data_IF_022117267943
#
_entry.id   IF_022117267943
#
_cell.length_a   1.000
_cell.length_b   1.000
_cell.length_c   1.000
_cell.angle_alpha   90.00
_cell.angle_beta   90.00
_cell.angle_gamma   90.00
#
_symmetry.space_group_name_H-M   'P 1'
#
loop_
_entity.id
_entity.type
_entity.pdbx_description
1 polymer ?
#
# COMPACT_ATOMS: atom_id res chain seq x y z
N UNK A 1 -4.18 -16.97 -24.03
CA UNK A 1 -3.63 -16.25 -22.72
C UNK A 1 -3.05 -17.33 -21.70
N UNK A 2 -2.18 -17.14 -21.39
CA UNK A 2 -0.89 -17.96 -21.13
C UNK A 2 -1.63 -18.23 -19.50
N UNK A 3 -1.52 -18.90 -18.24
CA UNK A 3 -1.89 -18.65 -16.94
C UNK A 3 -0.72 -19.23 -16.24
N UNK A 4 0.24 -19.91 -17.04
CA UNK A 4 1.78 -20.13 -16.21
C UNK A 4 2.83 -19.36 -16.02
N UNK A 5 3.23 -19.26 -14.94
CA UNK A 5 4.55 -18.40 -14.74
C UNK A 5 5.27 -18.78 -15.25
N UNK A 6 5.99 -17.56 -15.40
CA UNK A 6 7.23 -18.00 -16.85
C UNK A 6 8.56 -18.85 -15.60
N UNK A 7 9.47 -19.23 -16.36
CA UNK A 7 10.51 -19.96 -15.83
C UNK A 7 11.05 -19.11 -14.32
N UNK A 8 11.01 -17.92 -14.46
CA UNK A 8 11.91 -16.54 -13.58
C UNK A 8 10.79 -16.81 -12.68
N UNK A 9 9.99 -16.93 -12.39
CA UNK A 9 8.69 -16.19 -11.49
C UNK A 9 8.85 -17.79 -10.99
N UNK A 10 8.56 -19.06 -11.93
CA UNK A 10 8.69 -20.27 -11.13
C UNK A 10 10.10 -20.26 -10.25
N UNK A 11 11.07 -20.03 -10.17
CA UNK A 11 11.90 -19.78 -9.93
C UNK A 11 12.36 -18.72 -8.02
N UNK A 12 11.78 -17.90 -8.95
CA UNK A 12 11.47 -16.40 -7.29
C UNK A 12 10.25 -16.86 -6.49
N UNK A 13 9.06 -17.59 -6.99
CA UNK A 13 8.19 -18.09 -5.84
C UNK A 13 8.76 -19.46 -5.43
N UNK A 14 9.23 -20.06 -5.78
CA UNK A 14 9.80 -21.39 -4.56
C UNK A 14 11.17 -21.05 -4.06
N UNK A 15 11.93 -20.14 -4.35
CA UNK A 15 12.76 -18.96 -3.47
C UNK A 15 12.17 -18.82 -2.01
N UNK A 16 10.93 -17.76 -2.76
CA UNK A 16 10.05 -17.40 -1.49
C UNK A 16 10.22 -17.84 -0.36
N UNK A 17 9.29 -19.26 -0.99
CA UNK A 17 8.14 -19.93 -0.47
C UNK A 17 9.52 -20.82 0.42
N UNK A 18 10.78 -21.08 0.01
CA UNK A 18 11.35 -21.84 1.13
C UNK A 18 11.75 -20.69 1.99
N UNK A 19 12.23 -19.65 1.61
CA UNK A 19 12.48 -18.73 2.60
C UNK A 19 11.60 -18.45 3.52
N UNK A 20 10.09 -18.65 3.35
CA UNK A 20 8.92 -18.35 4.29
C UNK A 20 9.21 -19.36 4.91
N UNK A 21 9.34 -20.99 4.91
CA UNK A 21 8.98 -21.62 5.77
C UNK A 21 10.34 -22.24 6.81
N UNK A 22 11.46 -21.58 5.79
CA UNK A 22 12.67 -21.74 6.70
C UNK A 22 13.05 -20.80 7.93
N UNK A 23 12.05 -19.65 7.68
CA UNK A 23 12.42 -18.07 8.66
C UNK A 23 12.03 -17.34 8.92
N UNK A 24 10.49 -17.18 7.99
CA UNK A 24 9.05 -16.42 8.12
C UNK A 24 8.55 -16.52 9.42
N UNK A 25 7.95 -18.13 8.99
CA UNK A 25 6.71 -18.93 10.19
C UNK A 25 7.71 -19.24 10.94
N UNK A 26 8.94 -19.69 11.21
CA UNK A 26 9.16 -19.78 12.63
C UNK A 26 10.05 -18.16 14.05
N UNK A 27 9.61 -17.11 12.67
CA UNK A 27 10.16 -16.33 13.84
C UNK A 27 8.93 -15.41 13.70
N UNK A 28 7.27 -16.13 13.68
CA UNK A 28 6.63 -15.33 13.54
C UNK A 28 6.33 -15.61 15.68
N UNK A 29 6.67 -16.27 16.54
CA UNK A 29 6.11 -16.39 17.54
C UNK A 29 7.52 -15.46 18.45
N UNK A 30 8.53 -15.01 17.55
CA UNK A 30 9.60 -14.74 17.74
C UNK A 30 9.18 -13.02 18.27
N UNK A 31 9.11 -12.59 17.02
CA UNK A 31 8.32 -11.21 16.67
C UNK A 31 7.55 -11.01 17.48
N UNK A 32 6.29 -11.58 17.74
CA UNK A 32 4.97 -11.56 18.53
C UNK A 32 5.84 -10.84 20.12
N UNK A 33 6.77 -11.90 20.92
CA UNK A 33 7.69 -12.25 22.05
C UNK A 33 8.07 -10.77 21.99
N UNK A 34 9.01 -10.10 20.46
CA UNK A 34 9.58 -9.02 20.64
C UNK A 34 8.93 -7.71 20.73
N UNK A 35 7.76 -8.06 20.21
CA UNK A 35 6.70 -6.70 20.24
C UNK A 35 5.83 -6.33 21.76
N UNK A 36 5.95 -7.80 22.18
CA UNK A 36 4.85 -7.49 22.83
C UNK A 36 5.86 -7.32 24.46
N UNK A 37 7.10 -7.26 24.44
CA UNK A 37 8.18 -6.83 25.39
C UNK A 37 8.69 -5.61 25.60
N UNK A 38 8.82 -4.52 26.40
CA UNK A 38 9.68 -3.19 26.99
C UNK A 38 8.59 -2.32 26.26
N UNK A 39 9.78 -1.48 25.79
CA UNK A 39 8.71 -0.48 24.66
C UNK A 39 8.31 -0.66 23.45
N UNK A 40 7.62 -0.24 23.48
CA UNK A 40 6.95 -1.07 21.75
C UNK A 40 7.31 -0.78 20.21
N UNK A 41 7.45 0.97 20.34
CA UNK A 41 8.16 1.62 19.18
C UNK A 41 9.56 1.10 19.51
N UNK A 42 10.01 0.41 19.40
CA UNK A 42 11.37 0.26 19.25
C UNK A 42 11.86 -0.74 17.93
N UNK A 43 12.79 -0.67 18.00
CA UNK A 43 13.63 -1.60 16.13
C UNK A 43 13.17 -3.57 16.94
N UNK A 44 12.72 -3.80 15.88
CA UNK A 44 12.61 -5.33 16.19
C UNK A 44 13.79 -6.33 15.63
N UNK A 45 14.53 -7.02 16.56
CA UNK A 45 16.05 -7.58 15.84
C UNK A 45 15.91 -8.46 15.22
N UNK A 46 14.73 -9.60 15.23
CA UNK A 46 14.06 -10.31 14.80
C UNK A 46 14.14 -9.75 13.08
N UNK A 47 13.70 -8.72 12.76
CA UNK A 47 12.83 -8.14 11.58
C UNK A 47 14.56 -8.13 10.70
N UNK A 48 15.45 -7.14 11.41
CA UNK A 48 16.62 -6.64 11.33
C UNK A 48 17.59 -8.29 10.83
N UNK A 49 17.53 -9.22 11.54
CA UNK A 49 18.09 -10.20 11.07
C UNK A 49 17.83 -11.26 9.83
N UNK A 50 16.31 -10.75 9.88
CA UNK A 50 15.66 -11.22 8.70
C UNK A 50 16.02 -10.65 7.18
N UNK A 51 15.94 -9.29 7.31
CA UNK A 51 16.46 -8.31 6.33
C UNK A 51 18.12 -9.04 6.04
N UNK A 52 19.04 -9.10 6.36
CA UNK A 52 20.30 -9.61 6.57
C UNK A 52 20.29 -11.18 5.65
N UNK A 53 19.42 -11.91 5.79
CA UNK A 53 19.17 -13.12 5.33
C UNK A 53 18.45 -13.31 4.08
N UNK A 54 17.68 -12.25 3.78
CA UNK A 54 16.77 -12.51 2.69
C UNK A 54 17.75 -11.32 1.58
N UNK A 55 18.36 -10.67 2.25
CA UNK A 55 19.29 -9.57 0.81
C UNK A 55 20.76 -10.91 0.56
N UNK A 56 21.07 -11.68 1.44
CA UNK A 56 22.29 -13.05 0.95
C UNK A 56 21.27 -13.58 0.39
N UNK A 57 19.69 -13.93 0.43
CA UNK A 57 19.26 -15.02 -0.79
C UNK A 57 19.00 -13.89 -1.96
N UNK A 58 19.09 -12.80 -2.31
CA UNK A 58 18.76 -12.19 -3.40
C UNK A 58 17.14 -11.46 -3.75
N UNK A 59 16.50 -11.66 -2.58
CA UNK A 59 15.49 -11.27 -2.15
C UNK A 59 15.16 -9.87 -1.69
N UNK A 60 15.44 -9.54 -2.10
CA UNK A 60 15.37 -7.85 -2.02
C UNK A 60 15.43 -6.93 -2.82
N UNK A 61 14.44 -5.71 -2.28
CA UNK A 61 13.88 -4.83 -3.51
C UNK A 61 13.44 -5.75 -4.48
N UNK A 62 12.25 -5.86 -4.49
CA UNK A 62 11.37 -7.24 -5.59
C UNK A 62 10.26 -6.18 -6.04
N UNK A 63 10.35 -5.17 -5.35
CA UNK A 63 8.88 -4.35 -5.99
C UNK A 63 9.22 -3.39 -7.07
N UNK A 64 10.57 -2.88 -7.52
CA UNK A 64 11.01 -1.80 -7.96
C UNK A 64 11.28 -2.23 -9.42
N UNK A 65 10.34 -1.97 -10.07
CA UNK A 65 9.78 -2.49 -11.73
C UNK A 65 11.12 -1.77 -12.29
N UNK A 66 11.29 -2.38 -13.58
CA UNK A 66 12.18 -1.73 -14.48
C UNK A 66 11.94 -0.22 -14.78
N UNK A 67 13.07 0.99 -15.09
CA UNK A 67 12.34 2.03 -15.22
C UNK A 67 12.44 2.80 -16.45
N UNK A 68 12.28 1.27 -17.86
CA UNK A 68 12.24 1.20 -19.15
C UNK A 68 10.98 2.19 -19.51
N UNK A 69 11.08 3.43 -20.53
CA UNK A 69 9.42 3.91 -20.94
C UNK A 69 9.11 4.74 -20.03
N UNK A 70 10.29 5.43 -18.65
CA UNK A 70 8.99 5.99 -17.79
C UNK A 70 10.26 7.61 -17.70
N UNK A 71 9.85 8.37 -18.07
CA UNK A 71 10.81 9.86 -17.71
C UNK A 71 10.90 10.10 -16.42
N UNK A 72 12.43 10.27 -16.06
CA UNK A 72 13.13 10.38 -14.86
C UNK A 72 13.97 11.76 -14.97
N UNK A 73 13.64 12.48 -13.30
CA UNK A 73 14.11 14.01 -13.55
C UNK A 73 15.78 13.77 -13.91
N UNK A 74 16.12 12.53 -13.49
CA UNK A 74 17.95 11.92 -13.50
C UNK A 74 17.90 10.56 -13.79
N UNK A 75 18.81 9.65 -14.59
CA UNK A 75 18.18 8.70 -14.81
C UNK A 75 19.73 7.71 -14.46
N UNK A 76 20.63 8.42 -13.79
CA UNK A 76 22.56 8.34 -13.60
C UNK A 76 22.63 7.39 -12.21
N UNK A 77 21.51 7.55 -11.65
CA UNK A 77 21.42 6.26 -10.35
C UNK A 77 21.30 5.38 -10.64
N UNK A 78 22.27 3.97 -10.05
CA UNK A 78 22.37 2.97 -10.14
C UNK A 78 22.15 2.20 -8.90
N UNK A 79 21.12 1.03 -8.60
CA UNK A 79 21.16 0.26 -7.48
C UNK A 79 20.28 -1.08 -7.76
N UNK A 80 20.83 -2.05 -7.00
CA UNK A 80 21.13 -3.26 -6.79
C UNK A 80 19.19 -3.57 -7.12
N UNK A 81 18.14 -4.34 -8.03
CA UNK A 81 17.17 -4.98 -7.64
C UNK A 81 17.28 -5.65 -8.64
N UNK A 82 16.13 -7.02 -8.44
CA UNK A 82 15.61 -8.13 -9.52
C UNK A 82 14.85 -7.00 -10.90
N UNK A 83 14.44 -5.99 -10.80
CA UNK A 83 14.04 -5.11 -11.50
C UNK A 83 12.60 -6.01 -12.07
N UNK A 84 12.02 -6.31 -11.35
CA UNK A 84 10.74 -7.29 -11.78
C UNK A 84 9.41 -6.80 -11.79
N UNK A 85 9.33 -6.92 -13.09
CA UNK A 85 7.73 -6.77 -13.54
C UNK A 85 6.78 -6.28 -12.25
N UNK A 86 5.41 -6.08 -12.33
CA UNK A 86 4.53 -5.89 -11.49
C UNK A 86 3.83 -7.29 -11.89
N UNK A 87 3.47 -7.62 -13.10
CA UNK A 87 3.09 -8.83 -13.44
C UNK A 87 4.22 -9.93 -12.46
N UNK A 88 5.05 -9.79 -12.63
CA UNK A 88 6.24 -11.24 -11.89
C UNK A 88 6.43 -10.44 -10.49
N UNK A 89 6.29 -10.03 -9.61
CA UNK A 89 6.65 -9.32 -8.58
C UNK A 89 4.96 -9.96 -7.71
N UNK A 90 3.32 -10.03 -8.34
CA UNK A 90 2.18 -10.15 -8.14
C UNK A 90 2.46 -11.28 -7.16
N UNK A 91 2.80 -12.50 -7.50
CA UNK A 91 2.47 -13.66 -6.83
C UNK A 91 3.83 -14.08 -5.61
N UNK A 92 4.90 -13.03 -5.58
CA UNK A 92 5.44 -13.04 -4.24
C UNK A 92 4.55 -11.85 -3.64
N UNK A 93 4.17 -10.89 -3.85
CA UNK A 93 3.50 -10.10 -2.68
C UNK A 93 2.93 -10.48 -2.12
N UNK A 94 1.92 -11.79 -2.74
CA UNK A 94 0.85 -12.62 -2.38
C UNK A 94 1.34 -13.59 -1.63
N UNK A 95 2.65 -14.04 -1.73
CA UNK A 95 3.18 -14.98 -0.68
C UNK A 95 3.56 -14.04 0.99
N UNK A 96 4.38 -12.79 0.12
CA UNK A 96 4.21 -11.72 1.57
C UNK A 96 2.77 -11.35 2.38
N UNK A 97 1.85 -11.42 1.52
CA UNK A 97 1.00 -10.98 2.38
C UNK A 97 0.32 -12.17 3.58
N UNK A 98 1.00 -13.07 3.72
CA UNK A 98 0.84 -14.22 4.53
C UNK A 98 0.89 -14.11 5.54
N UNK A 99 2.20 -12.93 6.15
CA UNK A 99 2.38 -12.80 7.26
C UNK A 99 2.40 -11.09 7.01
N UNK A 100 1.62 -10.25 7.64
CA UNK A 100 1.82 -9.15 7.98
C UNK A 100 2.60 -8.13 7.58
N UNK A 101 4.10 -8.38 8.71
CA UNK A 101 4.89 -7.69 8.81
C UNK A 101 5.87 -7.85 7.68
N UNK A 102 5.80 -9.64 7.10
CA UNK A 102 7.33 -9.99 6.46
C UNK A 102 7.22 -9.14 5.27
N UNK A 103 6.72 -8.21 4.59
CA UNK A 103 7.03 -7.43 3.45
C UNK A 103 8.44 -6.67 3.47
N UNK A 104 8.38 -6.29 4.68
CA UNK A 104 9.64 -5.10 5.39
C UNK A 104 11.00 -6.08 5.17
N UNK A 105 10.87 -7.61 5.69
CA UNK A 105 11.93 -8.40 5.54
C UNK A 105 12.84 -8.45 3.87
N UNK A 106 12.19 -7.88 3.15
CA UNK A 106 12.59 -7.65 1.89
C UNK A 106 12.48 -6.51 1.49
N UNK A 107 12.39 -5.38 1.75
CA UNK A 107 12.87 -4.06 1.53
C UNK A 107 10.85 -3.87 0.99
N UNK A 108 9.97 -4.69 0.94
CA UNK A 108 8.88 -4.04 -0.37
C UNK A 108 7.57 -3.89 0.81
N UNK A 109 7.64 -3.27 2.16
CA UNK A 109 6.77 -2.71 2.32
C UNK A 109 6.04 -1.30 1.81
N UNK A 110 5.07 -0.86 2.52
CA UNK A 110 4.62 0.75 2.25
C UNK A 110 4.80 1.30 4.00
N UNK A 111 4.89 2.54 3.92
CA UNK A 111 5.14 3.73 2.55
C UNK A 111 6.01 3.47 1.23
N UNK A 112 7.31 3.05 1.93
CA UNK A 112 8.70 3.30 1.72
C UNK A 112 8.60 2.22 -0.21
N UNK A 113 8.11 1.40 -0.01
CA UNK A 113 7.83 1.02 -1.44
C UNK A 113 7.74 2.34 -2.80
N UNK A 114 6.40 2.97 -2.04
CA UNK A 114 6.32 4.29 -2.85
C UNK A 114 6.81 5.47 -2.97
N UNK A 115 7.26 5.67 -1.88
CA UNK A 115 8.48 6.57 -1.95
C UNK A 115 9.73 6.46 -2.40
N UNK A 116 10.19 5.66 -2.35
CA UNK A 116 11.34 4.68 -3.61
C UNK A 116 11.16 4.85 -4.70
N UNK A 117 9.84 4.94 -5.52
CA UNK A 117 9.47 5.35 -6.66
C UNK A 117 9.38 6.55 -6.97
N UNK A 118 8.68 7.21 -6.07
CA UNK A 118 8.89 9.29 -6.27
C UNK A 118 10.14 9.38 -6.06
N UNK A 119 11.37 8.67 -5.31
CA UNK A 119 12.72 9.48 -5.26
C UNK A 119 13.32 9.29 -6.96
N UNK A 120 13.04 7.62 -7.34
CA UNK A 120 13.62 7.26 -8.43
C UNK A 120 12.89 8.15 -9.46
N UNK A 121 11.82 8.37 -9.51
CA UNK A 121 10.92 8.37 -10.77
C UNK A 121 11.30 10.13 -10.91
N UNK A 122 11.53 11.08 -9.68
CA UNK A 122 11.15 12.40 -9.54
C UNK A 122 11.87 13.17 -8.51
N UNK A 123 13.27 12.25 -8.30
CA UNK A 123 14.63 13.01 -7.31
C UNK A 123 15.29 13.12 -8.06
N UNK A 124 16.15 14.06 -8.23
CA UNK A 124 17.48 14.43 -8.62
C UNK A 124 18.45 13.65 -7.91
N UNK A 125 19.69 13.53 -8.80
CA UNK A 125 20.78 12.45 -8.42
C UNK A 125 20.91 12.90 -7.14
N UNK A 126 20.93 14.01 -6.75
CA UNK A 126 21.49 14.27 -4.84
C UNK A 126 20.58 14.12 -4.32
N UNK A 127 19.02 14.14 -4.03
CA UNK A 127 18.25 13.38 -3.19
C UNK A 127 18.24 12.32 -3.48
N UNK A 128 18.35 11.41 -4.27
CA UNK A 128 18.59 10.07 -5.26
C UNK A 128 19.64 9.17 -3.71
N UNK A 129 20.96 10.18 -3.96
CA UNK A 129 22.38 9.68 -3.04
C UNK A 129 21.83 9.77 -1.81
N UNK A 130 21.18 11.15 -1.44
CA UNK A 130 20.58 11.21 0.14
C UNK A 130 19.84 10.43 0.67
N UNK A 131 18.63 10.17 0.21
CA UNK A 131 17.88 9.11 0.57
C UNK A 131 16.94 8.02 0.10
N UNK A 132 16.90 7.98 -2.01
CA UNK A 132 16.96 6.72 -2.13
C UNK A 132 17.83 5.64 -1.74
N UNK A 133 19.32 5.96 -1.65
CA UNK A 133 20.02 4.71 -1.70
C UNK A 133 20.52 4.35 -0.31
N UNK A 134 20.25 5.03 1.04
CA UNK A 134 19.97 4.45 2.18
C UNK A 134 18.56 3.71 2.69
N UNK A 135 17.24 4.45 1.42
CA UNK A 135 15.81 3.61 1.65
C UNK A 135 16.50 2.49 0.88
N UNK A 136 17.06 2.26 -0.50
CA UNK A 136 16.97 0.51 -1.24
C UNK A 136 17.98 -0.29 -0.34
N UNK A 137 19.17 0.06 0.64
CA UNK A 137 19.88 -0.50 1.70
C UNK A 137 19.17 -0.90 2.59
N UNK A 138 17.94 -0.65 2.70
CA UNK A 138 17.19 -0.62 4.01
C UNK A 138 17.86 -0.29 5.48
N UNK A 139 18.76 0.73 5.26
CA UNK A 139 19.01 1.85 6.38
C UNK A 139 18.52 2.67 6.69
N UNK A 140 17.11 3.28 6.39
CA UNK A 140 16.03 4.60 6.80
C UNK A 140 15.43 3.77 6.37
N UNK A 141 13.95 4.14 7.09
CA UNK A 141 12.09 3.98 6.36
C UNK A 141 11.88 5.40 6.48
N UNK A 142 11.33 5.38 5.53
CA UNK A 142 10.65 7.01 5.13
C UNK A 142 9.06 7.01 5.05
N UNK A 143 8.31 8.01 5.23
CA UNK A 143 6.71 7.86 5.97
C UNK A 143 6.14 9.12 4.24
N UNK A 144 4.95 9.32 4.15
CA UNK A 144 4.14 9.84 3.39
C UNK A 144 2.93 10.52 4.22
N UNK A 145 3.49 11.64 4.36
CA UNK A 145 2.17 12.91 4.91
C UNK A 145 1.60 14.02 3.71
N UNK A 146 0.30 13.28 3.90
CA UNK A 146 -0.73 13.93 2.51
C UNK A 146 -1.84 13.69 2.94
N UNK A 147 -2.85 12.95 3.89
CA UNK A 147 -4.12 13.09 4.74
C UNK A 147 -3.92 13.99 5.75
N UNK A 148 -5.10 14.82 5.48
CA UNK A 148 -5.37 15.71 6.51
C UNK A 148 -6.48 15.54 7.70
N UNK A 149 -6.80 15.88 9.25
CA UNK A 149 -7.80 15.84 9.57
C UNK A 149 -8.99 17.13 9.27
N UNK A 150 -8.79 17.64 8.78
CA UNK A 150 -9.61 18.76 8.77
C UNK A 150 -10.55 19.08 7.35
N UNK A 151 -10.21 17.86 6.56
CA UNK A 151 -10.53 18.19 5.54
C UNK A 151 -10.63 16.68 4.59
N UNK A 152 -11.73 16.24 3.60
CA UNK A 152 -12.16 15.47 3.34
C UNK A 152 -10.45 14.90 2.32
N UNK A 153 -9.98 14.71 2.54
CA UNK A 153 -8.67 13.90 2.09
C UNK A 153 -8.50 12.73 0.79
N UNK A 154 -9.45 12.27 0.40
CA UNK A 154 -10.07 11.81 -0.28
C UNK A 154 -9.76 12.52 -1.87
N UNK A 155 -10.77 13.57 -1.40
CA UNK A 155 -10.31 14.53 -2.84
C UNK A 155 -8.68 15.73 -2.46
N UNK A 156 -7.45 14.75 -3.61
CA UNK A 156 -6.32 15.65 -2.90
C UNK A 156 -6.12 17.32 -2.83
N UNK A 157 -7.23 17.66 -3.77
CA UNK A 157 -7.29 18.89 -4.26
C UNK A 157 -7.93 19.69 -2.93
N UNK A 158 -8.26 18.95 -1.85
CA UNK A 158 -8.57 19.89 -0.47
C UNK A 158 -7.67 19.84 0.67
N UNK A 159 -6.28 19.19 0.18
CA UNK A 159 -5.30 19.57 1.21
C UNK A 159 -5.03 21.30 1.52
N UNK A 160 -4.73 21.47 2.70
CA UNK A 160 -4.35 22.77 2.91
C UNK A 160 -2.88 22.89 3.54
N UNK A 161 -2.46 22.09 4.32
CA UNK A 161 -0.74 22.30 4.45
C UNK A 161 -0.23 23.33 3.53
N UNK A 162 0.43 24.52 3.80
CA UNK A 162 0.85 25.22 3.16
C UNK A 162 2.14 24.90 3.17
N UNK A 163 3.15 25.45 1.64
CA UNK A 163 4.50 25.47 1.52
C UNK A 163 4.77 26.87 0.81
N UNK A 164 5.05 27.20 1.62
CA UNK A 164 5.39 29.03 1.72
C UNK A 164 7.18 29.10 1.28
N UNK A 165 7.41 29.83 -0.10
CA UNK A 165 8.56 30.20 -0.53
C UNK A 165 9.12 31.22 0.19
N UNK A 166 10.56 31.49 1.20
CA UNK A 166 10.83 32.02 1.67
C UNK A 166 12.45 32.45 1.21
N UNK A 167 12.63 33.10 0.28
CA UNK A 167 14.02 32.91 -0.34
C UNK A 167 14.90 31.88 -0.76
N UNK A 168 15.35 31.22 -0.46
CA UNK A 168 16.20 29.54 -0.76
C UNK A 168 15.70 28.75 -0.28
N UNK A 169 14.39 28.97 1.52
CA UNK A 169 14.26 28.01 1.45
C UNK A 169 12.40 27.58 1.30
N UNK A 170 11.62 26.83 1.93
CA UNK A 170 10.48 26.48 1.93
C UNK A 170 10.04 26.71 3.70
N UNK A 171 8.67 26.87 3.63
CA UNK A 171 8.72 27.08 5.00
C UNK A 171 7.36 26.55 5.19
N UNK A 172 6.88 25.30 6.07
CA UNK A 172 5.89 24.69 5.96
C UNK A 172 5.15 24.56 7.24
N UNK A 173 3.91 24.35 7.10
CA UNK A 173 3.01 24.59 8.08
C UNK A 173 1.82 23.85 8.00
N UNK A 174 1.34 23.01 8.61
CA UNK A 174 0.16 22.42 8.82
C UNK A 174 -0.10 21.10 9.08
N UNK A 175 -1.36 20.36 9.05
CA UNK A 175 -1.33 19.36 10.12
C UNK A 175 -1.44 17.65 9.54
N UNK A 176 -1.15 16.77 9.57
CA UNK A 176 -1.29 15.25 8.34
C UNK A 176 -1.49 14.50 9.91
N UNK A 177 -2.12 13.40 9.49
CA UNK A 177 -2.48 12.22 10.03
C UNK A 177 -2.41 10.88 9.33
N UNK A 178 -2.68 10.06 9.60
CA UNK A 178 -2.70 8.47 8.85
C UNK A 178 -0.86 8.32 8.39
N UNK A 179 -0.29 9.42 8.78
CA UNK A 179 0.92 9.17 8.51
C UNK A 179 2.05 7.78 8.77
N UNK A 180 1.94 6.82 7.98
CA UNK A 180 1.87 5.26 7.95
C UNK A 180 3.67 5.26 8.08
N UNK A 181 4.40 4.46 9.22
CA UNK A 181 5.57 4.38 9.10
C UNK A 181 6.58 5.39 9.98
N UNK A 182 5.87 6.64 10.76
CA UNK A 182 6.39 7.65 11.35
C UNK A 182 7.06 7.29 12.74
N UNK A 183 6.36 6.24 13.17
CA UNK A 183 6.51 5.65 14.47
C UNK A 183 7.70 4.42 14.59
N UNK A 184 8.24 4.05 13.59
CA UNK A 184 9.45 3.38 13.32
C UNK A 184 10.64 4.30 13.84
N UNK A 185 11.65 4.08 14.55
CA UNK A 185 13.09 4.47 15.01
C UNK A 185 14.13 5.00 13.79
N UNK A 186 13.85 4.20 12.37
CA UNK A 186 14.65 4.48 10.88
C UNK A 186 13.92 5.28 10.29
N UNK A 187 12.33 5.55 10.79
CA UNK A 187 12.07 6.39 9.78
C UNK A 187 12.87 8.28 9.91
N UNK A 188 13.55 8.48 8.69
CA UNK A 188 14.27 9.13 8.62
C UNK A 188 13.91 10.54 7.82
N UNK A 189 12.49 10.24 6.60
CA UNK A 189 12.64 10.97 5.68
C UNK A 189 10.67 10.85 5.74
N UNK A 190 10.79 12.23 5.38
CA UNK A 190 9.42 12.27 4.72
C UNK A 190 8.85 12.80 3.30
N UNK A 191 7.67 12.74 2.75
CA UNK A 191 7.42 12.91 1.51
C UNK A 191 5.63 13.90 2.15
N UNK A 192 6.14 15.49 2.12
CA UNK A 192 5.22 15.69 2.31
C UNK A 192 4.83 16.69 1.21
N UNK A 193 2.85 16.35 1.13
CA UNK A 193 1.97 17.15 0.16
C UNK A 193 1.82 18.27 0.74
N UNK A 194 2.10 19.55 -0.07
CA UNK A 194 1.01 21.08 0.57
C UNK A 194 0.94 21.55 -0.81
N UNK A 195 0.07 22.87 -0.51
CA UNK A 195 -0.05 24.11 -1.29
C UNK A 195 1.31 24.74 -1.43
N UNK A 196 2.00 25.16 -2.76
CA UNK A 196 2.50 26.29 -2.81
C UNK A 196 1.99 27.38 -3.72
N UNK A 197 0.77 27.08 -4.48
CA UNK A 197 0.18 28.45 -4.99
C UNK A 197 -1.37 28.01 -4.50
N UNK A 198 -1.68 28.76 -3.83
CA UNK A 198 -3.42 28.53 -3.63
C UNK A 198 -4.23 29.75 -5.02
N UNK A 199 -3.72 30.20 -5.61
CA UNK A 199 -4.45 30.71 -6.70
C UNK A 199 -4.16 30.31 -8.33
N UNK A 200 -3.35 29.49 -8.25
CA UNK A 200 -3.37 28.39 -9.37
C UNK A 200 -4.31 27.54 -9.20
N UNK A 201 -4.42 26.82 -10.65
CA UNK A 201 -5.58 25.97 -10.94
C UNK A 201 -5.61 24.83 -10.57
N UNK A 202 -6.54 24.22 -9.74
CA UNK A 202 -6.89 23.50 -9.17
C UNK A 202 -5.92 22.36 -8.95
N UNK A 203 -5.14 21.55 -9.83
CA UNK A 203 -4.78 20.36 -9.85
C UNK A 203 -2.56 20.90 -10.10
N UNK A 204 -2.64 22.13 -10.41
CA UNK A 204 -1.55 22.78 -10.17
C UNK A 204 -1.02 23.58 -8.78
N UNK A 205 -2.16 23.28 -7.60
CA UNK A 205 -1.74 24.26 -6.33
C UNK A 205 -0.80 23.50 -5.49
N UNK A 206 -0.91 21.86 -5.56
CA UNK A 206 -0.02 21.21 -5.08
C UNK A 206 1.70 20.80 -5.64
N UNK A 207 2.39 21.17 -4.15
CA UNK A 207 3.74 20.44 -4.73
C UNK A 207 3.95 19.18 -3.66
N UNK A 208 5.43 18.61 -3.99
CA UNK A 208 5.61 17.56 -3.04
C UNK A 208 7.24 17.95 -2.86
N UNK A 209 7.31 17.99 -1.02
CA UNK A 209 8.66 18.54 -0.53
C UNK A 209 9.22 17.30 0.32
N UNK A 210 10.64 17.09 0.36
CA UNK A 210 11.34 15.87 1.10
C UNK A 210 11.54 16.72 2.44
N UNK A 211 11.10 16.12 3.66
CA UNK A 211 11.21 16.51 4.96
C UNK A 211 12.04 15.99 5.91
N UNK A 212 13.42 15.79 5.93
CA UNK A 212 13.78 15.09 7.38
C UNK A 212 12.99 15.25 8.75
N UNK A 213 12.93 13.87 9.01
CA UNK A 213 12.10 13.68 10.16
C UNK A 213 12.21 14.16 11.30
N UNK A 214 13.92 14.84 12.03
CA UNK A 214 14.61 15.58 12.91
C UNK A 214 13.94 16.99 12.49
N UNK A 215 13.68 17.45 11.36
CA UNK A 215 14.21 18.82 11.08
C UNK A 215 13.17 19.66 12.32
N UNK A 216 13.59 20.74 12.40
CA UNK A 216 12.91 21.51 13.67
C UNK A 216 11.46 21.88 13.39
N UNK A 217 10.62 21.88 13.90
CA UNK A 217 8.72 21.87 14.11
C UNK A 217 8.14 20.45 13.49
N UNK A 218 8.63 19.31 13.08
CA UNK A 218 8.48 18.46 12.78
C UNK A 218 7.83 17.59 14.50
N UNK A 219 6.56 18.16 14.81
CA UNK A 219 5.74 17.50 15.75
C UNK A 219 5.13 16.26 15.44
N UNK A 220 6.03 14.87 16.39
CA UNK A 220 4.73 13.76 16.14
C UNK A 220 3.54 13.85 17.32
N UNK A 221 2.44 13.90 17.08
CA UNK A 221 1.38 14.48 17.99
C UNK A 221 0.69 13.21 18.61
N UNK A 222 0.62 12.20 17.86
CA UNK A 222 0.19 10.61 18.84
C UNK A 222 0.30 9.43 17.39
N UNK A 223 -0.04 8.02 17.81
CA UNK A 223 -0.25 7.29 16.90
C UNK A 223 -1.54 7.49 16.96
N UNK A 224 -2.22 6.68 15.75
CA UNK A 224 -3.63 6.58 15.37
C UNK A 224 -3.75 4.86 15.79
N UNK A 225 -4.61 4.55 16.87
CA UNK A 225 -4.91 2.73 16.70
C UNK A 225 -6.05 2.47 15.71
N UNK A 226 -6.34 1.66 14.85
CA UNK A 226 -6.83 0.97 14.49
C UNK A 226 -7.50 -0.19 15.30
N UNK A 227 -8.71 -0.03 15.51
CA UNK A 227 -9.68 -1.06 16.15
C UNK A 227 -8.65 -1.32 17.62
N UNK A 228 -8.33 -0.26 17.96
CA UNK A 228 -6.93 -0.67 19.39
C UNK A 228 -5.67 -1.11 18.56
N UNK A 229 -5.46 -1.41 17.53
CA UNK A 229 -4.26 -2.10 17.24
C UNK A 229 -3.34 -0.82 16.61
N UNK A 230 -2.39 -0.58 17.25
CA UNK A 230 -0.96 0.48 17.16
C UNK A 230 -0.58 0.17 15.45
N UNK A 231 -0.08 -0.75 15.05
CA UNK A 231 0.76 -1.38 14.51
C UNK A 231 1.86 -1.23 14.94
N UNK A 232 2.83 -1.05 16.25
CA UNK A 232 3.86 -0.41 16.78
C UNK A 232 4.91 -1.91 16.25
N UNK A 233 5.99 -1.64 15.87
CA UNK A 233 6.62 0.01 16.16
C UNK A 233 6.48 0.78 14.44
N UNK A 234 5.64 0.69 13.65
CA UNK A 234 5.49 1.39 11.63
C UNK A 234 4.30 2.01 12.53
N UNK A 235 2.98 2.18 13.03
CA UNK A 235 2.09 2.72 13.24
C UNK A 235 2.11 3.70 12.40
N UNK A 236 0.89 4.92 12.68
CA UNK A 236 0.15 5.26 12.12
C UNK A 236 -0.31 6.92 12.55
N UNK A 237 0.97 7.81 12.29
CA UNK A 237 1.18 8.94 13.19
C UNK A 237 0.65 10.22 13.07
N UNK A 238 -0.38 10.96 13.50
CA UNK A 238 -0.89 12.37 13.75
C UNK A 238 0.38 13.40 13.92
N UNK A 239 1.04 14.12 12.63
CA UNK A 239 1.75 15.31 12.60
C UNK A 239 1.34 16.51 12.49
N UNK A 240 2.24 17.50 13.33
CA UNK A 240 2.05 18.67 12.57
C UNK A 240 3.51 19.60 12.81
N UNK A 241 3.33 19.93 11.84
CA UNK A 241 4.23 20.64 11.05
C UNK A 241 4.33 22.37 11.64
N UNK A 242 5.32 23.10 12.10
CA UNK A 242 5.01 24.51 12.65
C UNK A 242 6.44 24.96 11.88
N UNK A 243 6.66 26.05 11.22
CA UNK A 243 7.59 26.72 10.54
C UNK A 243 8.84 25.76 9.94
N UNK A 244 8.36 24.90 9.87
CA UNK A 244 9.19 23.36 9.06
C UNK A 244 10.11 24.13 7.69
N UNK A 245 12.00 24.72 8.11
CA UNK A 245 12.27 25.45 6.95
C UNK A 245 13.13 24.36 6.12
N UNK A 246 13.19 24.16 5.15
CA UNK A 246 13.79 22.97 3.95
C UNK A 246 14.28 23.86 2.94
N UNK A 247 16.16 23.87 2.39
CA UNK A 247 16.34 24.65 1.49
C UNK A 247 15.22 24.01 0.19
N UNK A 248 14.66 24.45 -0.53
CA UNK A 248 14.42 24.93 -2.29
C UNK A 248 15.00 23.44 -2.89
N UNK A 249 16.11 23.71 -3.35
CA UNK A 249 16.95 23.05 -3.80
C UNK A 249 17.48 21.14 -3.44
N UNK A 250 17.12 21.42 -2.47
CA UNK A 250 17.31 19.58 -1.36
C UNK A 250 15.91 19.13 -1.11
N UNK A 251 14.66 19.89 -1.06
CA UNK A 251 13.30 19.49 -0.57
C UNK A 251 12.61 19.48 -2.28
N UNK A 252 12.47 20.11 -3.11
CA UNK A 252 11.58 20.27 -4.16
C UNK A 252 11.77 18.65 -5.05
N UNK A 253 10.47 18.37 -4.81
CA UNK A 253 10.47 17.07 -6.19
C UNK A 253 10.05 17.75 -7.80
N UNK A 254 10.25 16.79 -8.54
CA UNK A 254 10.23 17.36 -10.16
C UNK A 254 9.96 19.15 -10.15
N UNK A 255 9.17 19.97 -9.37
CA UNK A 255 8.77 21.18 -9.98
C UNK A 255 7.29 21.39 -8.63
N UNK A 256 7.36 23.09 -8.55
CA UNK A 256 6.21 23.66 -7.80
C UNK A 256 5.18 23.41 -9.03
N UNK A 257 3.72 23.10 -8.27
CA UNK A 257 3.04 22.35 -8.81
C UNK A 257 2.52 21.15 -9.92
N UNK A 258 3.31 20.39 -9.21
CA UNK A 258 3.36 19.18 -9.74
C UNK A 258 3.07 17.75 -8.85
N UNK A 259 2.77 18.43 -7.88
CA UNK A 259 2.49 17.36 -6.52
C UNK A 259 1.13 16.07 -6.47
N UNK A 260 0.07 16.49 -7.41
CA UNK A 260 -0.67 15.99 -7.86
C UNK A 260 -0.26 15.11 -8.89
N UNK A 261 0.42 15.29 -9.73
CA UNK A 261 0.82 14.60 -10.72
C UNK A 261 2.02 13.57 -10.30
N UNK A 262 2.82 13.27 -9.35
CA UNK A 262 3.25 12.94 -8.28
C UNK A 262 2.62 11.69 -7.57
N UNK A 263 1.92 12.27 -6.84
CA UNK A 263 0.75 11.21 -5.77
C UNK A 263 0.10 10.06 -6.56
N UNK A 264 -0.19 10.72 -8.20
CA UNK A 264 -1.29 9.78 -9.15
C UNK A 264 -0.19 8.75 -9.51
N UNK A 265 1.27 9.29 -9.58
CA UNK A 265 2.05 8.27 -10.25
C UNK A 265 2.69 7.30 -9.32
N UNK A 266 2.55 7.81 -7.82
CA UNK A 266 3.07 6.58 -6.44
C UNK A 266 2.03 5.88 -6.41
N UNK A 267 0.51 6.44 -6.45
CA UNK A 267 -0.41 5.72 -5.57
C UNK A 267 -1.28 4.44 -6.28
N UNK A 268 -0.89 4.90 -7.69
CA UNK A 268 -0.93 3.49 -8.57
C UNK A 268 -0.48 2.24 -8.43
N UNK A 269 1.20 1.86 -8.38
CA UNK A 269 1.78 0.95 -8.00
C UNK A 269 1.44 0.44 -6.45
N UNK A 270 1.66 1.21 -5.37
CA UNK A 270 1.36 1.15 -4.63
C UNK A 270 -0.49 0.18 -4.13
N UNK A 271 -1.53 0.48 -4.75
CA UNK A 271 -2.37 0.00 -5.01
C UNK A 271 -2.45 -1.73 -5.12
N UNK A 272 -2.00 -1.80 -6.40
CA UNK A 272 -1.40 -3.15 -6.75
C UNK A 272 -0.81 -3.75 -5.96
N UNK A 273 0.29 -3.34 -5.66
CA UNK A 273 1.12 -4.31 -4.16
C UNK A 273 0.28 -4.33 -2.91
N UNK A 274 -0.76 -3.56 -2.42
CA UNK A 274 -1.74 -3.75 -1.14
C UNK A 274 -2.58 -4.57 -1.34
N UNK A 275 -3.70 -4.83 -2.82
CA UNK A 275 -4.32 -5.90 -3.00
C UNK A 275 -3.84 -7.47 -3.39
N UNK A 276 -2.50 -7.28 -3.65
CA UNK A 276 -1.62 -8.61 -3.83
C UNK A 276 -1.37 -9.29 -2.41
N UNK A 277 -1.08 -8.52 -1.62
CA UNK A 277 -0.76 -9.05 -0.21
C UNK A 277 -2.08 -9.62 0.39
N UNK A 278 -3.32 -8.51 0.19
CA UNK A 278 -4.83 -8.69 0.56
C UNK A 278 -5.16 -10.29 -0.16
N UNK A 279 -4.74 -11.05 -1.35
CA UNK A 279 -5.17 -12.58 -1.55
C UNK A 279 -4.29 -13.01 -0.68
N UNK A 280 -2.91 -13.06 -0.27
CA UNK A 280 -2.70 -13.80 0.74
C UNK A 280 -2.87 -13.91 2.71
N UNK A 281 -3.88 -12.77 2.77
CA UNK A 281 -3.78 -12.52 4.23
C UNK A 281 -5.33 -13.64 3.79
N UNK A 282 -6.26 -13.40 2.51
CA UNK A 282 -7.82 -14.14 2.29
C UNK A 282 -7.23 -15.18 2.38
N UNK A 283 -6.21 -15.97 1.67
CA UNK A 283 -5.57 -17.58 1.98
C UNK A 283 -5.24 -17.62 3.33
N UNK A 284 -4.47 -17.39 4.24
CA UNK A 284 -4.63 -18.12 5.65
C UNK A 284 -5.66 -17.49 6.08
N UNK A 285 -6.74 -16.87 6.11
CA UNK A 285 -8.16 -16.36 6.79
C UNK A 285 -8.49 -17.91 6.02
N UNK A 286 -9.49 -18.02 5.41
CA UNK A 286 -9.65 -19.36 4.48
C UNK A 286 -8.95 -20.94 5.01
N UNK A 287 -7.34 -20.92 5.21
CA UNK A 287 -7.07 -22.07 5.69
C UNK A 287 -6.96 -22.16 7.14
N UNK A 288 -7.40 -21.19 8.21
CA UNK A 288 -7.50 -21.23 9.27
C UNK A 288 -8.47 -21.76 9.61
N UNK A 289 -9.88 -21.06 8.77
CA UNK A 289 -11.39 -21.64 8.73
C UNK A 289 -11.46 -23.06 8.47
N UNK A 290 -10.73 -23.50 7.56
CA UNK A 290 -10.73 -24.85 7.34
C UNK A 290 -10.44 -25.34 8.33
N UNK A 291 -9.19 -25.46 8.78
CA UNK A 291 -8.56 -26.08 9.88
C UNK A 291 -9.28 -26.06 11.69
N UNK A 292 -9.69 -25.17 11.70
CA UNK A 292 -10.81 -25.13 12.68
C UNK A 292 -12.21 -25.64 12.69
N UNK A 293 -12.55 -25.55 11.64
CA UNK A 293 -13.80 -25.92 11.37
C UNK A 293 -13.58 -27.90 10.82
N UNK A 294 -12.55 -28.59 10.68
CA UNK A 294 -12.60 -29.77 10.46
C UNK A 294 -11.80 -30.46 11.75
N UNK A 295 -11.17 -29.51 12.98
CA UNK A 295 -10.87 -29.94 14.27
C UNK A 295 -12.26 -30.05 15.34
N UNK A 296 -12.72 -29.28 15.35
CA UNK A 296 -14.28 -28.90 15.91
C UNK A 296 -15.72 -29.98 15.53
N UNK A 297 -15.70 -30.40 16.87
CA UNK A 297 -17.30 -30.79 16.82
C UNK A 297 -18.26 -30.58 17.65
N UNK A 298 -19.33 -30.35 16.99
CA UNK A 298 -20.62 -29.81 17.24
C UNK A 298 -22.13 -30.47 17.00
N UNK A 299 -23.04 -31.01 17.70
CA UNK A 299 -23.89 -31.73 17.83
C UNK A 299 -23.73 -33.11 17.27
N UNK A 300 -22.37 -33.37 17.89
CA UNK A 300 -22.01 -34.99 17.19
C UNK A 300 -21.31 -35.20 15.74
N UNK A 301 -20.91 -34.43 15.52
CA UNK A 301 -20.79 -33.96 14.11
C UNK A 301 -19.34 -33.20 14.16
N UNK A 302 -18.71 -33.11 13.05
CA UNK A 302 -17.50 -32.14 12.92
C UNK A 302 -18.18 -30.75 12.41
N UNK A 303 -17.60 -29.66 12.80
CA UNK A 303 -18.56 -28.64 12.35
C UNK A 303 -18.85 -28.38 10.62
N UNK A 304 -17.09 -28.79 10.27
CA UNK A 304 -17.11 -28.65 8.59
C UNK A 304 -18.60 -29.92 7.74
N UNK A 305 -18.96 -30.48 8.84
CA UNK A 305 -20.14 -31.31 8.26
C UNK A 305 -21.20 -30.19 7.98
N UNK A 306 -21.33 -29.86 8.01
CA UNK A 306 -22.36 -28.55 8.19
C UNK A 306 -22.77 -27.50 6.77
N UNK A 307 -23.65 -27.47 5.74
CA UNK A 307 -23.93 -27.42 4.31
C UNK A 307 -23.19 -25.85 4.39
N UNK A 308 -23.91 -24.89 5.20
CA UNK A 308 -23.68 -23.56 5.31
C UNK A 308 -22.09 -23.39 5.24
N UNK A 309 -21.36 -24.02 5.89
CA UNK A 309 -19.47 -24.05 5.71
C UNK A 309 -19.16 -24.22 4.51
N UNK A 310 -19.59 -25.43 3.62
CA UNK A 310 -18.85 -25.69 2.43
C UNK A 310 -19.79 -24.76 1.61
N UNK A 311 -20.59 -23.92 1.83
CA UNK A 311 -21.14 -22.89 0.64
C UNK A 311 -19.80 -21.64 0.78
N UNK A 312 -19.61 -21.21 2.15
CA UNK A 312 -18.91 -20.63 2.74
C UNK A 312 -17.10 -21.04 2.19
N UNK A 313 -17.26 -22.27 2.15
CA UNK A 313 -15.52 -22.31 1.85
C UNK A 313 -15.61 -22.21 0.24
N UNK A 314 -16.76 -22.59 -0.31
CA UNK A 314 -16.98 -22.79 -1.67
C UNK A 314 -16.67 -21.58 -2.25
N UNK A 315 -17.45 -20.59 -1.66
CA UNK A 315 -17.62 -18.72 -2.07
C UNK A 315 -15.86 -18.11 -1.96
N UNK A 316 -15.51 -18.48 -0.67
CA UNK A 316 -14.24 -18.00 -0.12
C UNK A 316 -13.31 -18.27 -1.35
N UNK A 317 -13.17 -19.12 -1.61
CA UNK A 317 -12.16 -20.32 -2.82
C UNK A 317 -11.84 -19.86 -4.16
N UNK A 318 -13.69 -19.03 -4.38
CA UNK A 318 -14.26 -18.71 -6.17
C UNK A 318 -13.16 -17.58 -6.08
N UNK A 319 -14.12 -16.71 -4.58
CA UNK A 319 -13.67 -15.44 -4.71
C UNK A 319 -12.79 -14.59 -4.90
N UNK A 320 -11.30 -15.54 -4.35
CA UNK A 320 -9.98 -15.61 -4.18
C UNK A 320 -9.69 -15.62 -5.67
N UNK A 321 -9.92 -16.62 -6.03
CA UNK A 321 -9.22 -17.17 -7.38
C UNK A 321 -9.63 -15.85 -8.55
N UNK A 322 -11.07 -15.28 -8.48
CA UNK A 322 -11.48 -14.21 -9.13
C UNK A 322 -10.72 -13.25 -9.05
N UNK A 323 -10.33 -12.25 -7.85
CA UNK A 323 -9.63 -11.47 -7.05
C UNK A 323 -8.11 -11.62 -7.51
N UNK A 324 -7.24 -12.77 -7.52
CA UNK A 324 -6.34 -13.00 -8.13
C UNK A 324 -6.30 -13.10 -9.75
N UNK A 325 -6.93 -13.55 -10.28
CA UNK A 325 -7.00 -13.14 -11.68
C UNK A 325 -7.15 -11.47 -11.98
N UNK A 326 -7.98 -10.75 -11.74
CA UNK A 326 -8.22 -9.40 -11.48
C UNK A 326 -6.77 -8.54 -11.11
N UNK A 327 -6.10 -9.19 -10.28
CA UNK A 327 -4.80 -8.61 -9.65
C UNK A 327 -3.59 -8.62 -10.75
N UNK A 328 -3.58 -9.90 -11.53
CA UNK A 328 -3.15 -10.22 -12.54
C UNK A 328 -3.16 -9.38 -13.65
N UNK A 329 -4.64 -9.70 -13.93
CA UNK A 329 -4.42 -8.81 -15.14
C UNK A 329 -4.62 -7.07 -14.89
N UNK A 330 -4.27 -6.43 -13.76
CA UNK A 330 -4.30 -4.98 -13.34
C UNK A 330 -2.54 -4.72 -13.28
N UNK A 331 -1.94 -5.29 -12.85
CA UNK A 331 -0.53 -5.85 -12.87
C UNK A 331 0.03 -6.04 -14.60
N UNK A 332 -0.15 -7.00 -15.32
CA UNK A 332 0.12 -6.87 -16.54
C UNK A 332 -0.86 -5.64 -17.30
N UNK A 333 -1.67 -4.94 -17.36
CA UNK A 333 -2.19 -3.49 -17.82
C UNK A 333 -0.91 -2.69 -17.09
N UNK A 334 -0.95 -2.10 -16.13
CA UNK A 334 0.20 -1.64 -15.43
C UNK A 334 1.39 -1.44 -16.63
N UNK A 335 2.19 -2.77 -16.81
CA UNK A 335 3.29 -3.38 -17.06
C UNK A 335 3.46 -2.47 -18.78
N UNK A 336 2.30 -2.94 -19.30
CA UNK A 336 2.12 -3.02 -20.49
C UNK A 336 1.70 -1.83 -21.53
N UNK A 337 0.78 -0.61 -20.46
CA UNK A 337 0.67 0.56 -21.04
C UNK A 337 0.20 1.43 -20.03
N UNK A 338 0.78 1.01 -18.53
CA UNK A 338 1.33 1.95 -17.84
C UNK A 338 -0.08 2.83 -16.79
N UNK A 339 0.31 3.20 -15.46
CA UNK A 339 -0.69 3.43 -14.44
C UNK A 339 -2.05 4.55 -15.05
N UNK A 340 -1.80 5.12 -16.00
CA UNK A 340 -3.20 6.14 -16.87
C UNK A 340 -4.04 5.22 -17.45
N UNK A 341 -3.83 4.18 -18.44
CA UNK A 341 -4.45 3.47 -19.07
C UNK A 341 -5.11 2.18 -18.11
N UNK A 342 -4.38 1.65 -17.30
CA UNK A 342 -4.07 0.72 -16.49
C UNK A 342 -5.80 1.17 -15.08
N UNK A 343 -5.88 2.70 -15.01
CA UNK A 343 -7.11 3.00 -14.36
C UNK A 343 -7.89 2.35 -13.91
N UNK A 344 -8.53 1.76 -14.77
CA UNK A 344 -9.90 0.55 -14.26
C UNK A 344 -9.91 -0.20 -13.83
N UNK A 345 -8.91 -1.42 -14.38
CA UNK A 345 -8.32 -2.62 -13.19
C UNK A 345 -7.92 -1.85 -12.01
N UNK A 346 -7.16 -1.45 -11.88
CA UNK A 346 -6.57 -0.59 -10.58
C UNK A 346 -7.43 0.22 -9.88
N UNK A 347 -8.93 0.20 -10.07
CA UNK A 347 -10.07 0.98 -9.49
C UNK A 347 -10.98 -0.27 -8.89
N UNK A 348 -10.94 -1.09 -10.23
CA UNK A 348 -11.56 -2.07 -9.81
C UNK A 348 -11.09 -3.54 -8.25
N UNK A 349 -9.90 -3.80 -8.48
CA UNK A 349 -9.20 -4.27 -7.48
C UNK A 349 -9.06 -3.95 -6.67
N UNK A 350 -8.56 -2.24 -6.12
CA UNK A 350 -9.28 -1.75 -4.84
C UNK A 350 -10.14 -1.62 -4.12
N UNK A 351 -11.40 -2.07 -5.05
CA UNK A 351 -12.70 -2.09 -4.06
C UNK A 351 -13.03 -3.81 -4.21
N UNK A 352 -13.01 -4.52 -5.26
CA UNK A 352 -12.68 -6.14 -4.84
C UNK A 352 -11.99 -6.67 -3.54
N UNK A 353 -10.72 -6.52 -3.55
CA UNK A 353 -9.96 -7.00 -3.36
C UNK A 353 -10.24 -7.26 -1.31
N UNK A 354 -10.03 -5.94 -0.68
CA UNK A 354 -10.21 -6.05 0.39
C UNK A 354 -11.77 -6.16 0.92
N UNK A 355 -12.80 -6.17 -0.05
CA UNK A 355 -14.12 -6.36 0.60
C UNK A 355 -13.91 -8.06 0.52
N UNK A 356 -13.36 -8.84 -0.62
CA UNK A 356 -13.38 -10.45 -0.51
C UNK A 356 -12.77 -10.80 0.73
N UNK A 357 -11.59 -9.99 1.16
CA UNK A 357 -10.47 -10.62 2.50
C UNK A 357 -11.10 -10.44 3.32
N UNK A 358 -11.87 -8.98 4.00
CA UNK A 358 -12.86 -8.49 5.08
C UNK A 358 -13.90 -10.06 5.37
N UNK A 359 -14.80 -10.16 4.22
CA UNK A 359 -15.99 -11.51 3.64
C UNK A 359 -15.43 -12.53 4.46
N UNK A 360 -14.15 -12.79 4.21
CA UNK A 360 -13.16 -14.43 3.86
C UNK A 360 -12.97 -14.57 5.88
N UNK A 361 -12.25 -13.14 6.44
CA UNK A 361 -11.71 -13.25 7.52
C UNK A 361 -12.90 -13.25 8.66
N UNK A 362 -13.98 -12.17 8.43
CA UNK A 362 -15.36 -12.16 9.10
C UNK A 362 -15.80 -13.91 9.26
N UNK A 363 -16.08 -14.65 8.32
CA UNK A 363 -16.26 -15.97 8.31
C UNK A 363 -15.29 -16.73 8.94
N UNK A 364 -14.11 -16.50 8.53
CA UNK A 364 -13.06 -17.50 9.62
C UNK A 364 -13.50 -16.76 11.15
N UNK A 365 -13.19 -15.73 11.38
CA UNK A 365 -13.68 -15.35 12.80
C UNK A 365 -14.99 -16.07 13.34
N UNK A 366 -16.10 -16.04 12.75
CA UNK A 366 -17.21 -17.31 13.23
C UNK A 366 -16.95 -18.48 13.59
N UNK A 367 -16.08 -19.12 12.72
CA UNK A 367 -15.73 -20.59 12.44
C UNK A 367 -14.78 -20.76 13.70
N UNK A 368 -14.15 -19.34 14.25
CA UNK A 368 -13.35 -19.94 15.67
C UNK A 368 -14.60 -19.47 16.89
N UNK A 369 -15.27 -19.00 16.45
CA UNK A 369 -16.05 -18.29 17.84
C UNK A 369 -16.14 -17.70 18.43
N UNK A 370 -15.70 -17.25 19.69
CA UNK A 370 -15.08 -16.28 20.83
C UNK A 370 -13.62 -16.15 20.87
N UNK A 371 -12.99 -17.45 20.44
CA UNK A 371 -11.52 -16.99 19.96
C UNK A 371 -10.97 -16.43 18.82
N UNK A 372 -11.73 -16.05 17.48
CA UNK A 372 -11.73 -15.29 16.65
C UNK A 372 -11.65 -13.94 17.00
N UNK A 373 -12.01 -13.38 17.98
CA UNK A 373 -12.36 -11.90 18.36
C UNK A 373 -11.30 -11.39 18.85
N UNK A 374 -10.46 -12.88 19.83
CA UNK A 374 -9.61 -12.50 20.95
C UNK A 374 -7.99 -12.46 19.73
N UNK A 375 -6.88 -11.88 20.54
CA UNK A 375 -5.32 -11.84 19.89
C UNK A 375 -5.19 -13.35 19.84
N UNK A 376 -5.27 -14.78 20.19
CA UNK A 376 -4.79 -16.15 19.64
C UNK A 376 -4.88 -16.16 18.37
N UNK A 377 -5.60 -15.88 17.36
CA UNK A 377 -5.87 -16.24 16.06
C UNK A 377 -5.24 -15.33 15.12
N UNK A 378 -4.81 -14.27 15.38
CA UNK A 378 -4.33 -13.07 14.59
C UNK A 378 -5.87 -12.60 13.69
N UNK A 379 -6.60 -13.23 13.71
CA UNK A 379 -7.94 -13.10 12.75
C UNK A 379 -8.36 -11.71 13.28
N UNK A 380 -8.58 -10.98 14.26
CA UNK A 380 -9.11 -9.80 14.82
C UNK A 380 -8.09 -9.21 14.35
N UNK A 381 -6.88 -9.10 14.29
CA UNK A 381 -5.97 -7.84 13.72
C UNK A 381 -5.55 -8.00 12.56
N UNK A 382 -5.88 -9.06 11.58
CA UNK A 382 -5.87 -9.31 10.32
C UNK A 382 -7.36 -8.22 9.92
N UNK A 383 -8.31 -8.50 10.35
CA UNK A 383 -9.57 -7.60 9.88
C UNK A 383 -9.33 -6.36 10.10
N UNK A 384 -8.69 -5.81 11.20
CA UNK A 384 -8.62 -4.56 11.83
C UNK A 384 -8.05 -3.66 10.27
N UNK A 385 -6.62 -4.87 10.30
CA UNK A 385 -5.43 -4.31 9.04
C UNK A 385 -6.24 -4.28 7.85
N UNK A 386 -6.58 -4.57 6.97
CA UNK A 386 -7.88 -5.60 5.78
C UNK A 386 -8.60 -3.71 5.94
N UNK A 387 -9.43 -3.82 6.88
CA UNK A 387 -10.61 -2.78 6.85
C UNK A 387 -9.81 -1.69 6.72
N UNK A 388 -8.39 -1.13 6.85
CA UNK A 388 -7.89 -0.02 6.49
C UNK A 388 -7.89 0.27 5.00
N UNK A 389 -7.82 -0.92 4.23
CA UNK A 389 -7.36 -0.84 2.94
C UNK A 389 -8.65 -0.21 1.73
N UNK A 390 -9.79 -0.39 2.52
CA UNK A 390 -10.94 0.21 2.30
C UNK A 390 -10.85 1.84 2.04
N UNK A 391 -10.39 2.02 2.88
CA UNK A 391 -10.01 3.90 2.64
C UNK A 391 -8.93 4.33 3.01
N UNK A 392 -7.34 3.55 2.48
CA UNK A 392 -5.96 3.59 2.76
C UNK A 392 -5.93 4.00 1.10
N UNK A 393 -5.25 4.67 0.19
CA UNK A 393 -5.00 5.15 -1.05
C UNK A 393 -6.26 5.44 -2.05
N UNK A 394 -7.19 5.98 -1.26
CA UNK A 394 -8.64 6.35 -1.79
C UNK A 394 -9.74 5.21 -1.50
N UNK A 395 -11.11 5.84 -0.98
CA UNK A 395 -11.88 4.41 -0.69
C UNK A 395 -12.89 4.03 -1.31
N UNK A 396 -13.54 3.27 -1.44
CA UNK A 396 -14.17 2.48 -1.97
C UNK A 396 -14.88 3.23 -3.18
N UNK A 397 -15.58 4.24 -2.87
CA UNK A 397 -16.47 5.16 -3.20
C UNK A 397 -16.13 5.67 -4.32
N UNK A 398 -14.70 6.18 -4.54
CA UNK A 398 -13.64 7.53 -5.25
C UNK A 398 -13.34 6.05 -6.07
N UNK A 399 -12.74 4.83 -5.73
CA UNK A 399 -12.54 3.51 -6.56
C UNK A 399 -14.05 3.60 -7.77
N UNK A 400 -15.03 3.10 -6.93
CA UNK A 400 -16.39 2.93 -7.58
C UNK A 400 -16.54 3.70 -8.52
N UNK A 401 -16.99 5.19 -8.09
CA UNK A 401 -17.03 6.57 -8.81
C UNK A 401 -16.42 6.15 -10.39
N UNK A 402 -14.81 5.70 -10.18
CA UNK A 402 -14.14 5.43 -11.30
C UNK A 402 -14.43 4.50 -12.10
N UNK A 403 -15.16 3.35 -11.76
CA UNK A 403 -15.42 2.14 -12.57
C UNK A 403 -16.50 2.94 -12.75
N UNK A 404 -17.56 3.35 -12.63
CA UNK A 404 -18.68 3.38 -12.78
C UNK A 404 -18.49 4.55 -14.21
N UNK A 405 -17.77 5.59 -13.74
CA UNK A 405 -17.94 6.76 -14.80
C UNK A 405 -17.33 6.27 -16.04
N UNK A 406 -15.85 5.32 -16.37
CA UNK A 406 -15.86 4.71 -17.33
C UNK A 406 -16.43 3.59 -18.33
N UNK A 407 -16.97 3.32 -17.48
CA UNK A 407 -18.41 2.64 -17.94
C UNK A 407 -19.65 3.18 -18.73
N UNK A 408 -19.90 4.29 -17.90
CA UNK A 408 -21.17 5.47 -18.65
C UNK A 408 -20.03 5.91 -20.00
N UNK A 409 -19.06 6.75 -19.89
CA UNK A 409 -18.34 7.50 -20.97
C UNK A 409 -18.66 6.20 -22.16
N UNK A 410 -18.98 4.93 -22.16
CA UNK A 410 -18.71 4.05 -23.50
C UNK A 410 -20.22 4.74 -24.67
N UNK A 411 -21.14 5.47 -23.13
CA UNK A 411 -22.71 5.40 -23.96
C UNK A 411 -22.78 7.04 -24.00
N UNK A 412 -21.67 7.86 -24.00
CA UNK A 412 -22.07 9.63 -24.37
C UNK A 412 -23.01 9.82 -25.45
N UNK A 413 -22.60 9.05 -26.76
CA UNK A 413 -23.10 9.40 -27.92
C UNK A 413 -24.57 9.17 -27.90
N UNK A 414 -25.27 8.37 -27.25
CA UNK A 414 -26.17 7.75 -27.06
C UNK A 414 -27.57 8.72 -25.86
N UNK A 415 -26.31 9.43 -25.05
CA UNK A 415 -27.09 10.06 -24.51
C UNK A 415 -27.06 12.00 -25.15
N UNK A 416 -26.36 12.15 -25.82
CA UNK A 416 -25.95 13.03 -26.67
C UNK A 416 -27.27 13.23 -27.68
N UNK A 417 -27.60 11.86 -28.45
CA UNK A 417 -28.58 11.57 -29.77
C UNK A 417 -30.04 11.93 -28.83
N UNK A 418 -29.97 11.00 -27.64
CA UNK A 418 -31.72 11.37 -26.78
C UNK A 418 -32.06 12.77 -26.59
N UNK A 419 -30.90 13.92 -26.12
CA UNK A 419 -31.27 15.19 -25.82
C UNK A 419 -31.58 16.26 -26.85
N UNK A 420 -30.63 15.77 -28.20
CA UNK A 420 -31.13 16.30 -29.64
C UNK A 420 -32.62 16.03 -30.16
N UNK A 421 -32.99 14.68 -29.95
CA UNK A 421 -34.46 14.12 -30.28
C UNK A 421 -35.29 14.85 -29.08
N UNK A 422 -34.93 15.33 -28.04
CA UNK A 422 -36.00 15.98 -26.87
C UNK A 422 -36.17 17.35 -27.33
N UNK A 423 -34.58 18.19 -27.58
CA UNK A 423 -34.72 19.51 -28.12
C UNK A 423 -35.63 19.58 -29.42
N UNK A 424 -35.49 18.94 -30.24
CA UNK A 424 -36.20 18.92 -31.45
C UNK A 424 -37.72 19.00 -31.17
N UNK A 425 -38.44 17.92 -30.48
CA UNK A 425 -39.79 17.71 -29.89
C UNK A 425 -40.44 18.49 -29.13
N UNK A 426 -39.19 19.80 -28.51
CA UNK A 426 -40.08 20.91 -27.79
C UNK A 426 -39.74 22.30 -28.87
N UNK A 427 -39.73 22.76 -29.49
CA UNK A 427 -39.63 23.13 -30.79
C UNK A 427 -41.15 22.65 -31.63
#
# INVERSE_FOLDING_TARGET
MDFEFSPRQKELVAKLSGFFEDHIYPAVPVYEQQQAEGERWKTLQIVEDLKKKAKAAGLWNLFMPPSAGHPQVDDSFEFESPRLTNLEYAPLAEIMGRVSWSSEVFNCSAPDTGNMEVFQRYGTLAQKEKWLRPLMNGEIRSAFLMTEPAVASSDATNIETRIARDGDHYVINGRKWWSSGVGDPHCKVAIVMGKTDFAAQTHAQQSQVVVPMNAPGVNIVRMLPVFGFDDAPHGHAEVVLENVRVPVEEALLLGEGRGFEIAQGRLGPGRIHHCMRIVGAAEVALEKMCQRLMTRKAFGKYVSEQSVWEERIARARIDIEMTRLLNFKAADMMDKAGNKVARLEIAMIKVQAPNMALKIIDDAIQAHGGGGVTSDFGLAKSYAGIRTLRLADGPDEVHARTVARMELSKYGDLQQKIRAEQAERVR
#
